data_IF_379085108930
#
_entry.id   IF_379085108930
#
_cell.length_a   1.000
_cell.length_b   1.000
_cell.length_c   1.000
_cell.angle_alpha   90.00
_cell.angle_beta   90.00
_cell.angle_gamma   90.00
#
_symmetry.space_group_name_H-M   'P 1'
#
loop_
_entity.id
_entity.type
_entity.pdbx_description
1 polymer ?
#
# COMPACT_ATOMS: atom_id res chain seq x y z
N UNK A 1 8.55 19.35 -14.26
CA UNK A 1 7.46 19.43 -14.27
C UNK A 1 7.15 17.63 -14.64
N UNK A 2 7.60 17.00 -14.02
CA UNK A 2 7.67 15.54 -13.97
C UNK A 2 7.72 15.30 -12.01
N UNK A 3 7.13 16.59 -11.14
CA UNK A 3 7.11 16.03 -9.85
C UNK A 3 5.58 15.95 -9.64
N UNK A 4 4.25 16.66 -9.97
CA UNK A 4 3.80 16.95 -9.68
C UNK A 4 2.68 15.61 -10.00
N UNK A 5 2.89 14.98 -11.21
CA UNK A 5 1.88 13.85 -11.48
C UNK A 5 2.18 13.05 -10.53
N UNK A 6 3.60 12.69 -10.37
CA UNK A 6 4.22 11.61 -9.08
C UNK A 6 3.90 11.51 -8.04
N UNK A 7 3.15 12.87 -7.67
CA UNK A 7 2.69 13.61 -6.02
C UNK A 7 1.40 12.89 -6.31
N UNK A 8 0.78 13.11 -7.19
CA UNK A 8 -0.60 12.38 -7.51
C UNK A 8 -0.64 11.41 -7.52
N UNK A 9 0.08 10.81 -8.39
CA UNK A 9 -0.34 9.20 -8.37
C UNK A 9 0.33 8.54 -6.84
N UNK A 10 1.51 8.79 -6.17
CA UNK A 10 1.43 8.47 -5.23
C UNK A 10 0.38 8.59 -4.06
N UNK A 11 -0.50 10.03 -4.29
CA UNK A 11 -1.72 10.22 -2.94
C UNK A 11 -3.24 8.78 -3.54
N UNK A 12 -3.24 8.76 -5.02
CA UNK A 12 -4.44 8.10 -5.24
C UNK A 12 -3.95 6.68 -5.07
N UNK A 13 -2.54 6.34 -5.15
CA UNK A 13 -1.85 4.81 -5.03
C UNK A 13 -1.97 4.37 -2.92
N UNK A 14 -2.23 5.71 -2.52
CA UNK A 14 -1.87 6.03 -1.07
C UNK A 14 -3.49 5.56 -0.26
N UNK A 15 -4.16 5.90 -0.92
CA UNK A 15 -6.24 6.30 -0.82
C UNK A 15 -6.36 5.29 -1.14
N UNK A 16 -6.09 4.07 -2.27
CA UNK A 16 -6.25 2.72 -2.40
C UNK A 16 -5.67 1.40 -1.63
N UNK A 17 -5.01 1.84 -0.81
CA UNK A 17 -3.86 1.19 -0.11
C UNK A 17 -4.70 1.14 1.31
N UNK A 18 -5.40 2.05 1.73
CA UNK A 18 -5.75 2.49 2.93
C UNK A 18 -7.22 1.99 2.82
N UNK A 19 -7.91 1.90 1.55
CA UNK A 19 -8.87 1.22 1.67
C UNK A 19 -9.39 -0.31 1.41
N UNK A 20 -8.22 -0.55 1.04
CA UNK A 20 -8.24 -2.03 0.54
C UNK A 20 -7.33 -2.42 2.39
N UNK A 21 -7.21 -1.22 3.13
CA UNK A 21 -6.50 -2.27 4.60
C UNK A 21 -4.98 -2.83 4.72
N UNK A 22 -4.27 -2.74 3.45
CA UNK A 22 -3.06 -3.30 3.27
C UNK A 22 -2.19 -3.22 4.61
N UNK A 23 -1.87 -1.65 4.67
CA UNK A 23 -1.33 -1.65 5.94
C UNK A 23 -1.80 -2.94 7.68
N UNK A 24 -3.05 -2.88 7.57
CA UNK A 24 -3.65 -3.67 8.72
C UNK A 24 -3.29 -5.15 7.75
N UNK A 25 -3.50 -5.80 6.83
CA UNK A 25 -3.05 -7.03 5.87
C UNK A 25 -1.84 -7.71 6.46
N UNK A 26 -0.92 -6.47 6.38
CA UNK A 26 0.79 -7.08 6.74
C UNK A 26 0.80 -7.12 7.91
N UNK A 27 0.38 -6.20 8.89
CA UNK A 27 0.27 -6.09 10.29
C UNK A 27 -0.19 -7.14 10.49
N UNK A 28 -1.40 -8.04 10.42
CA UNK A 28 -2.10 -8.74 10.88
C UNK A 28 -1.41 -9.88 10.64
N UNK A 29 -0.26 -10.38 9.50
CA UNK A 29 -0.03 -11.65 9.43
C UNK A 29 1.49 -11.78 10.42
N UNK A 30 1.74 -10.81 11.09
CA UNK A 30 3.18 -10.38 11.87
C UNK A 30 4.38 -10.78 11.09
N UNK A 31 4.83 -10.96 9.60
CA UNK A 31 6.14 -11.39 8.93
C UNK A 31 5.74 -10.60 7.97
N UNK A 32 6.81 -10.51 7.15
CA UNK A 32 6.63 -10.29 5.72
C UNK A 32 5.67 -10.69 4.93
N UNK A 33 5.14 -9.94 4.08
CA UNK A 33 4.52 -10.25 3.14
C UNK A 33 4.41 -10.52 1.75
N UNK A 34 4.65 -11.41 1.16
CA UNK A 34 4.45 -12.01 -0.38
C UNK A 34 3.71 -11.86 -1.26
N UNK A 35 3.36 -10.90 -2.11
CA UNK A 35 2.73 -10.86 -3.32
C UNK A 35 1.58 -11.77 -3.37
N UNK A 36 1.97 -12.77 -3.28
CA UNK A 36 0.56 -13.83 -3.94
C UNK A 36 -0.56 -13.95 -2.36
N UNK A 37 0.08 -13.88 -1.25
CA UNK A 37 -0.68 -13.80 -0.04
C UNK A 37 -1.11 -12.79 0.18
N UNK A 38 -0.80 -11.56 -0.05
CA UNK A 38 -1.46 -10.50 -0.14
C UNK A 38 -2.69 -10.49 -1.00
N UNK A 39 -2.35 -11.05 -2.44
CA UNK A 39 -3.32 -11.01 -3.31
C UNK A 39 -4.58 -11.44 -2.88
N UNK A 40 -4.21 -13.09 -2.16
CA UNK A 40 -4.91 -13.62 -1.61
C UNK A 40 -5.99 -13.20 -0.46
N UNK A 41 -5.27 -12.58 0.54
CA UNK A 41 -5.83 -11.20 1.97
C UNK A 41 -6.78 -10.15 1.17
N UNK A 42 -6.25 -10.34 0.01
CA UNK A 42 -7.17 -8.94 -0.61
C UNK A 42 -8.49 -9.63 -1.48
N UNK A 43 -8.51 -11.00 -1.85
CA UNK A 43 -10.02 -11.31 -2.31
C UNK A 43 -9.12 -11.01 -4.17
N UNK A 44 -8.04 -10.90 -4.77
CA UNK A 44 -7.83 -10.35 -5.42
C UNK A 44 -7.27 -11.81 -6.46
N UNK A 45 -8.23 -11.85 -7.78
CA UNK A 45 -7.84 -12.80 -8.86
C UNK A 45 -6.16 -12.30 -9.28
N UNK A 46 -5.68 -13.72 -9.58
CA UNK A 46 -4.11 -13.91 -10.32
C UNK A 46 -3.99 -12.83 -11.45
N UNK A 47 -5.44 -12.70 -12.40
CA UNK A 47 -5.03 -11.72 -13.64
C UNK A 47 -4.82 -10.71 -13.07
N UNK A 48 -4.93 -10.37 -12.12
CA UNK A 48 -5.11 -8.93 -11.53
C UNK A 48 -3.77 -8.57 -10.84
N UNK A 49 -2.79 -9.74 -10.38
CA UNK A 49 -1.62 -9.36 -9.67
C UNK A 49 -0.69 -8.62 -10.17
N UNK A 50 -0.30 -8.33 -11.59
CA UNK A 50 0.58 -7.27 -11.54
C UNK A 50 0.04 -5.73 -11.38
N UNK A 51 -1.02 -5.31 -11.38
CA UNK A 51 -1.79 -4.42 -10.61
C UNK A 51 -1.33 -3.92 -9.49
N UNK A 52 -1.64 -5.08 -8.39
CA UNK A 52 -1.23 -4.87 -7.04
C UNK A 52 0.37 -4.64 -7.06
N UNK A 53 0.78 -5.52 -7.74
CA UNK A 53 2.29 -5.95 -7.76
C UNK A 53 2.83 -4.09 -8.34
N UNK A 54 2.22 -3.26 -9.38
CA UNK A 54 2.57 -2.22 -9.59
C UNK A 54 1.92 -1.05 -8.56
N UNK A 55 0.65 -1.14 -7.66
CA UNK A 55 0.31 -0.23 -6.55
C UNK A 55 1.59 -0.71 -5.42
N UNK A 56 2.05 -1.90 -5.13
CA UNK A 56 2.91 -1.46 -4.45
C UNK A 56 4.25 -1.13 -4.84
N UNK A 57 4.79 -1.62 -5.96
CA UNK A 57 6.10 -0.53 -6.06
C UNK A 57 5.76 0.82 -5.98
N UNK A 58 4.85 1.48 -6.29
CA UNK A 58 4.64 2.63 -6.37
C UNK A 58 5.02 3.19 -5.06
N UNK A 59 4.20 2.48 -3.95
CA UNK A 59 3.82 2.98 -2.40
C UNK A 59 5.36 2.35 -1.68
N UNK A 60 6.30 1.69 -1.96
CA UNK A 60 7.46 1.05 -1.87
C UNK A 60 8.42 2.12 -2.02
N UNK A 61 8.50 3.08 -3.14
CA UNK A 61 9.28 3.89 -3.50
C UNK A 61 8.71 5.29 -2.86
N UNK A 62 7.86 5.42 -2.62
CA UNK A 62 7.17 6.29 -2.22
C UNK A 62 7.56 6.70 -0.47
N UNK A 63 7.78 5.09 -0.24
CA UNK A 63 8.82 5.14 1.34
C UNK A 63 7.14 4.84 2.56
N UNK A 64 6.17 4.24 1.76
CA UNK A 64 5.02 3.70 2.78
C UNK A 64 5.44 2.35 2.94
N UNK A 65 5.81 1.37 2.34
CA UNK A 65 6.51 0.24 2.81
C UNK A 65 7.33 -0.19 1.99
N UNK A 66 8.23 -1.33 2.68
CA UNK A 66 10.03 -1.58 2.18
C UNK A 66 9.33 -2.97 1.89
N UNK A 67 10.38 -3.84 0.78
CA UNK A 67 10.46 -4.65 0.24
C UNK A 67 11.56 -5.56 1.28
N UNK A 68 11.04 -6.66 1.62
CA UNK A 68 12.45 -7.58 2.57
C UNK A 68 12.16 -8.74 2.03
N UNK A 69 13.61 -8.93 1.50
CA UNK A 69 14.37 -10.69 0.59
C UNK A 69 13.99 -11.30 1.62
N UNK A 70 13.29 -12.43 1.39
CA UNK A 70 12.95 -13.66 2.16
C UNK A 70 13.90 -14.78 1.43
N UNK A 71 15.09 -15.13 2.04
CA UNK A 71 16.49 -15.68 1.46
C UNK A 71 16.78 -15.21 -0.01
N UNK A 72 18.17 -15.30 -0.19
CA UNK A 72 18.91 -15.00 -1.09
C UNK A 72 18.64 -15.55 -2.70
N UNK A 73 17.99 -17.14 -2.13
CA UNK A 73 17.32 -17.93 -3.62
C UNK A 73 16.36 -17.80 -3.60
N UNK A 74 15.72 -17.37 -2.97
CA UNK A 74 14.24 -17.21 -3.88
C UNK A 74 14.12 -15.41 -3.80
N UNK A 75 13.90 -15.54 -5.20
CA UNK A 75 13.12 -14.08 -5.53
C UNK A 75 11.86 -13.55 -5.23
N UNK A 76 11.58 -14.13 -3.95
CA UNK A 76 10.27 -13.53 -3.91
C UNK A 76 9.94 -12.72 -2.75
N UNK A 77 9.80 -11.22 -3.47
CA UNK A 77 9.52 -9.95 -2.80
C UNK A 77 8.40 -10.42 -1.80
N UNK A 78 8.82 -9.61 -0.81
CA UNK A 78 7.96 -9.56 0.53
C UNK A 78 7.92 -8.58 0.89
N UNK A 79 6.77 -8.62 1.41
CA UNK A 79 6.00 -6.28 2.03
C UNK A 79 6.26 -6.41 3.32
N UNK A 80 7.29 -5.65 3.65
CA UNK A 80 6.81 -5.22 5.52
C UNK A 80 6.60 -4.04 5.86
N UNK A 81 6.12 -3.11 6.62
CA UNK A 81 5.54 -2.14 7.34
C UNK A 81 6.77 -1.31 7.24
N UNK A 82 6.79 0.00 7.13
CA UNK A 82 7.75 1.06 7.46
C UNK A 82 7.08 1.52 8.59
N UNK A 83 7.57 2.55 9.41
CA UNK A 83 7.24 3.66 10.29
C UNK A 83 6.06 4.55 10.01
N UNK A 84 5.90 4.73 8.83
CA UNK A 84 4.98 5.60 8.29
C UNK A 84 3.51 4.63 7.99
N UNK A 85 3.81 3.17 7.40
CA UNK A 85 2.47 2.67 7.30
C UNK A 85 1.73 2.41 8.09
N UNK A 86 2.81 2.07 9.45
CA UNK A 86 2.27 1.90 10.52
C UNK A 86 1.64 3.04 11.21
N UNK A 87 1.59 4.16 10.93
CA UNK A 87 1.19 5.44 11.11
C UNK A 87 -0.83 5.27 10.50
N UNK A 88 -0.61 4.58 9.27
CA UNK A 88 -1.84 4.46 8.53
C UNK A 88 -3.11 3.30 9.22
N UNK A 89 -2.21 2.32 10.13
CA UNK A 89 -3.35 1.69 10.77
C UNK A 89 -4.48 2.09 11.03
N UNK A 90 -5.67 1.12 11.22
CA UNK A 90 -6.66 1.79 11.77
C UNK A 90 -7.15 2.18 13.13
N UNK A 91 -6.32 1.41 13.72
CA UNK A 91 -6.15 1.64 15.08
C UNK A 91 -5.36 2.03 15.84
N UNK A 92 -4.55 2.78 15.12
CA UNK A 92 -3.61 3.99 15.70
C UNK A 92 -4.33 5.31 15.93
N UNK A 93 -4.64 6.06 17.09
CA UNK A 93 -5.70 7.14 17.05
C UNK A 93 -5.18 8.13 16.28
N UNK A 94 -3.63 8.25 15.97
CA UNK A 94 -3.11 9.89 15.35
C UNK A 94 -2.98 9.15 13.73
N UNK A 95 -3.82 8.56 13.40
CA UNK A 95 -3.87 7.67 11.63
C UNK A 95 -4.33 9.31 10.85
N UNK A 96 -3.83 9.65 9.86
CA UNK A 96 -3.71 10.22 9.12
C UNK A 96 -5.10 9.56 8.30
N UNK A 97 -5.46 8.59 8.28
CA UNK A 97 -6.15 7.61 7.37
C UNK A 97 -7.72 8.34 7.24
N UNK A 98 -8.88 8.69 8.28
CA UNK A 98 -9.44 9.84 7.82
C UNK A 98 -9.29 10.61 6.96
N UNK A 99 -8.27 10.98 7.26
CA UNK A 99 -7.87 12.52 5.89
C UNK A 99 -7.32 12.25 5.18
N UNK A 100 -6.50 11.30 4.53
CA UNK A 100 -6.31 10.83 3.67
C UNK A 100 -7.75 10.16 2.87
N UNK A 101 -8.70 9.62 3.08
CA UNK A 101 -9.79 9.43 2.76
C UNK A 101 -10.69 10.60 2.48
N UNK A 102 -10.62 11.08 3.57
CA UNK A 102 -11.54 12.40 3.02
C UNK A 102 -11.22 13.51 1.85
N UNK A 103 -9.93 13.59 1.74
CA UNK A 103 -9.33 14.78 0.97
C UNK A 103 -9.34 14.02 -1.00
N UNK A 104 -9.28 12.62 -0.87
CA UNK A 104 -9.07 12.03 -1.95
C UNK A 104 -10.66 12.04 -2.33
N UNK A 105 -11.78 12.09 -1.68
CA UNK A 105 -13.11 12.61 -1.95
C UNK A 105 -13.18 12.69 -3.50
N UNK A 106 -13.68 11.53 -4.56
CA UNK A 106 -14.41 12.20 -6.19
C UNK A 106 -14.80 13.38 -5.54
N UNK A 107 -15.65 13.29 -4.54
CA UNK A 107 -16.67 14.53 -4.49
C UNK A 107 -16.02 15.50 -4.39
N UNK A 108 -15.37 15.80 -3.58
CA UNK A 108 -14.24 17.20 -3.57
C UNK A 108 -13.34 17.59 -4.93
N UNK A 109 -13.34 16.62 -5.41
CA UNK A 109 -12.11 16.36 -6.61
C UNK A 109 -12.96 17.25 -8.18
N UNK A 110 -13.79 17.44 -7.91
CA UNK A 110 -14.82 18.42 -9.20
C UNK A 110 -14.66 19.50 -8.85
N UNK A 111 -14.48 20.07 -10.28
CA UNK A 111 -14.07 20.90 -10.56
C UNK A 111 -15.57 22.10 -10.57
#
# INVERSE_FOLDING_TARGET
MFGTIRSDLSSMSLKCAVELKIPDIIHNHGQAMSLSYLALALGIHHSKLHCLHRLMRILIHSGFFAESKTNPTDQQKAYVLTPISHLLRKDNPLSPTPFILGMLDPVLLKP
#
